data_IF_295964622206
#
_entry.id   IF_295964622206
#
_cell.length_a   1.000
_cell.length_b   1.000
_cell.length_c   1.000
_cell.angle_alpha   90.00
_cell.angle_beta   90.00
_cell.angle_gamma   90.00
#
_symmetry.space_group_name_H-M   'P 1'
#
loop_
_entity.id
_entity.type
_entity.pdbx_description
1 polymer ?
#
# COMPACT_ATOMS: atom_id res chain seq x y z
N UNK A 1 21.25 20.89 7.21
CA UNK A 1 19.53 21.55 6.96
C UNK A 1 18.53 20.86 7.68
N UNK A 2 18.49 19.69 7.14
CA UNK A 2 17.61 18.76 7.89
C UNK A 2 17.49 18.40 9.47
N UNK A 3 18.39 18.58 10.04
CA UNK A 3 18.95 18.52 11.36
C UNK A 3 18.94 19.77 12.11
N UNK A 4 19.32 21.06 11.60
CA UNK A 4 19.28 22.36 12.08
C UNK A 4 18.31 23.25 11.33
N UNK A 5 17.56 23.23 10.59
CA UNK A 5 16.68 23.83 9.73
C UNK A 5 15.84 23.60 8.76
N UNK A 6 15.01 22.69 9.71
CA UNK A 6 13.32 21.67 8.87
C UNK A 6 12.99 22.66 8.14
N UNK A 7 12.72 23.99 8.39
CA UNK A 7 11.52 24.53 7.59
C UNK A 7 12.10 24.88 6.13
N UNK A 8 13.54 25.42 6.09
CA UNK A 8 14.54 25.38 4.58
C UNK A 8 14.95 24.22 4.35
N UNK A 9 14.86 22.95 4.88
CA UNK A 9 15.04 21.43 4.20
C UNK A 9 14.21 21.46 3.62
N UNK A 10 12.35 21.28 4.08
CA UNK A 10 11.25 21.37 3.45
C UNK A 10 11.15 22.11 2.28
N UNK A 11 11.55 23.15 2.09
CA UNK A 11 11.50 24.56 0.95
C UNK A 11 12.50 23.71 -0.08
N UNK A 12 13.75 23.35 0.29
CA UNK A 12 14.80 22.53 -0.65
C UNK A 12 14.20 21.24 -1.40
N UNK A 13 13.57 20.62 -0.47
CA UNK A 13 12.46 19.59 -0.71
C UNK A 13 11.74 19.74 -2.06
N UNK A 14 10.64 20.69 -1.84
CA UNK A 14 10.32 20.96 -2.52
C UNK A 14 10.32 21.24 -3.87
N UNK A 15 11.77 21.41 -4.10
CA UNK A 15 12.26 21.79 -6.04
C UNK A 15 13.29 20.47 -6.09
N UNK A 16 13.31 19.66 -4.72
CA UNK A 16 14.80 18.64 -5.40
C UNK A 16 14.64 17.68 -4.76
N UNK A 17 13.23 17.29 -3.85
CA UNK A 17 13.30 16.18 -3.48
C UNK A 17 12.88 14.64 -4.24
N UNK A 18 12.48 15.32 -5.38
CA UNK A 18 11.71 14.01 -6.61
C UNK A 18 13.39 13.71 -6.99
N UNK A 19 14.92 14.17 -7.21
CA UNK A 19 15.25 14.62 -7.68
C UNK A 19 16.40 13.11 -6.99
N UNK A 20 16.04 13.66 -5.71
CA UNK A 20 16.81 12.84 -4.54
C UNK A 20 16.28 10.97 -4.12
N UNK A 21 14.67 11.09 -4.37
CA UNK A 21 14.07 10.13 -4.36
C UNK A 21 14.50 9.06 -6.03
N UNK A 22 14.88 9.75 -6.84
CA UNK A 22 15.15 9.14 -8.34
C UNK A 22 16.78 8.72 -7.65
N UNK A 23 17.43 9.29 -7.44
CA UNK A 23 18.93 9.12 -6.83
C UNK A 23 19.14 8.03 -6.11
N UNK A 24 17.80 7.50 -4.97
CA UNK A 24 18.00 6.68 -4.58
C UNK A 24 18.00 5.04 -5.15
N UNK A 25 16.95 5.52 -6.73
CA UNK A 25 16.89 4.02 -7.22
C UNK A 25 18.19 3.97 -8.66
N UNK A 26 17.94 5.19 -9.01
CA UNK A 26 18.70 5.08 -10.61
C UNK A 26 20.05 4.28 -11.15
N UNK A 27 20.48 4.02 -9.78
CA UNK A 27 21.87 3.41 -10.19
C UNK A 27 21.46 1.62 -8.97
N UNK A 28 21.02 1.17 -9.53
CA UNK A 28 20.33 0.16 -8.73
C UNK A 28 20.48 0.01 -6.99
N UNK A 29 20.40 1.01 -6.52
CA UNK A 29 20.52 1.10 -5.26
C UNK A 29 21.70 1.39 -4.48
N UNK A 30 22.68 1.80 -5.53
CA UNK A 30 24.68 1.93 -4.78
C UNK A 30 24.69 3.17 -3.64
N UNK A 31 23.27 3.73 -3.84
CA UNK A 31 23.77 5.34 -3.08
C UNK A 31 22.29 5.51 -1.88
N UNK A 32 21.27 4.38 -2.48
CA UNK A 32 20.03 4.32 -1.58
C UNK A 32 20.32 4.24 0.14
N UNK A 33 20.92 3.84 0.88
CA UNK A 33 21.44 3.60 2.30
C UNK A 33 22.15 5.11 2.78
N UNK A 34 22.43 6.11 1.86
CA UNK A 34 22.74 7.33 1.84
C UNK A 34 22.28 8.52 2.03
N UNK A 35 21.19 8.04 1.22
CA UNK A 35 19.90 8.83 0.48
C UNK A 35 18.87 8.64 1.13
N UNK A 36 18.18 7.37 2.09
CA UNK A 36 17.53 7.12 3.07
C UNK A 36 17.08 8.20 4.24
N UNK A 37 18.32 8.37 4.53
CA UNK A 37 17.37 9.32 5.96
C UNK A 37 17.38 10.77 5.67
N UNK A 38 17.57 10.80 4.46
CA UNK A 38 17.35 12.39 3.53
C UNK A 38 16.04 12.52 3.11
N UNK A 39 15.62 11.42 3.17
CA UNK A 39 14.08 10.99 2.09
C UNK A 39 12.90 11.77 2.96
N UNK A 40 11.75 12.95 2.26
CA UNK A 40 10.62 12.96 3.36
C UNK A 40 9.36 12.39 2.66
N UNK A 41 8.32 11.78 3.16
CA UNK A 41 7.41 11.34 2.95
C UNK A 41 5.84 11.96 3.86
N UNK A 42 5.02 12.34 2.94
CA UNK A 42 3.50 12.75 3.97
C UNK A 42 3.26 11.72 4.59
N UNK A 43 3.30 12.10 5.92
CA UNK A 43 2.37 11.46 7.06
C UNK A 43 0.96 11.92 7.08
N UNK A 44 -0.02 10.76 7.18
CA UNK A 44 -1.32 10.71 6.50
C UNK A 44 -1.80 10.91 8.30
N UNK A 45 -1.08 10.44 9.55
CA UNK A 45 -1.41 10.52 11.06
C UNK A 45 -0.86 12.16 11.49
N UNK A 46 0.36 12.58 11.17
CA UNK A 46 0.81 13.70 11.18
C UNK A 46 0.49 14.72 10.57
N UNK A 47 -0.06 14.67 9.31
CA UNK A 47 -0.61 15.60 8.30
C UNK A 47 0.87 16.88 8.10
N UNK A 48 1.25 16.23 8.00
CA UNK A 48 3.10 16.74 7.26
C UNK A 48 4.41 15.76 6.65
N UNK A 49 5.00 16.56 5.92
CA UNK A 49 6.54 15.37 5.80
C UNK A 49 6.79 15.22 6.98
N UNK A 50 7.66 14.00 7.09
CA UNK A 50 8.66 13.27 7.65
C UNK A 50 9.64 12.84 7.11
N UNK A 51 10.83 12.44 7.89
CA UNK A 51 11.48 11.25 7.74
C UNK A 51 11.34 10.12 7.81
N UNK A 52 11.90 8.44 7.48
CA UNK A 52 12.11 7.59 7.72
C UNK A 52 12.00 7.28 9.42
N UNK A 53 13.08 7.81 9.50
CA UNK A 53 13.23 8.12 11.21
C UNK A 53 12.35 8.58 11.89
N UNK A 54 11.91 9.48 11.70
CA UNK A 54 10.85 10.17 12.44
C UNK A 54 9.03 9.46 12.45
N UNK A 55 9.27 8.45 11.53
CA UNK A 55 7.94 7.45 11.31
C UNK A 55 8.18 6.44 11.81
N UNK A 56 9.57 5.92 11.91
CA UNK A 56 9.89 4.47 12.66
C UNK A 56 9.97 5.22 14.57
N UNK A 57 10.27 5.69 15.01
CA UNK A 57 10.52 6.70 16.40
C UNK A 57 9.07 6.48 16.83
N UNK A 58 8.03 6.50 16.06
CA UNK A 58 6.53 6.68 15.98
C UNK A 58 5.64 5.40 16.34
N UNK A 59 6.59 4.49 16.00
CA UNK A 59 5.97 3.66 15.46
C UNK A 59 5.59 2.41 17.05
N UNK A 60 4.44 1.88 17.01
CA UNK A 60 4.07 1.12 18.33
C UNK A 60 5.23 -0.47 18.29
N UNK A 61 5.50 -0.94 19.46
CA UNK A 61 6.49 -1.95 19.31
C UNK A 61 5.70 -3.37 18.56
N UNK A 62 4.52 -3.18 18.38
CA UNK A 62 3.77 -4.48 17.95
C UNK A 62 3.64 -4.28 16.03
N UNK A 63 3.41 -2.75 15.80
CA UNK A 63 3.56 -3.06 14.42
C UNK A 63 4.50 -3.62 13.73
N UNK A 64 3.94 -3.89 12.49
CA UNK A 64 5.28 -5.00 11.97
C UNK A 64 5.99 -4.26 10.52
N UNK A 65 5.16 -3.14 10.05
CA UNK A 65 5.80 -2.75 8.84
C UNK A 65 5.28 -1.10 8.64
N UNK A 66 6.30 -0.46 7.61
CA UNK A 66 6.15 0.82 7.29
C UNK A 66 5.04 0.49 6.52
N UNK A 67 3.91 1.45 6.87
CA UNK A 67 3.02 1.23 5.85
C UNK A 67 2.67 2.39 4.68
N UNK A 68 2.71 1.99 3.33
CA UNK A 68 2.65 3.35 2.72
C UNK A 68 1.20 3.06 1.75
N UNK A 69 0.66 4.21 1.02
CA UNK A 69 -0.52 3.97 -0.21
C UNK A 69 0.58 5.31 -0.99
N UNK A 70 0.00 4.59 -2.40
CA UNK A 70 0.63 5.45 -3.46
C UNK A 70 -0.61 6.03 -4.38
N UNK A 71 -0.68 6.88 -5.28
CA UNK A 71 -1.52 7.28 -6.00
C UNK A 71 -1.50 9.15 -6.40
N UNK A 72 -2.53 9.73 -6.88
CA UNK A 72 -2.05 10.74 -7.31
C UNK A 72 -2.57 11.99 -6.17
N UNK A 73 -3.28 11.53 -5.09
CA UNK A 73 -3.65 12.64 -4.37
C UNK A 73 -3.82 12.01 -2.81
N UNK A 74 -3.00 13.00 -1.64
CA UNK A 74 -3.49 12.55 -0.40
C UNK A 74 -4.61 12.57 0.22
N UNK A 75 -5.44 13.44 0.03
CA UNK A 75 -6.85 13.48 0.28
C UNK A 75 -7.41 11.84 -0.27
N UNK A 76 -7.05 11.30 -1.32
CA UNK A 76 -7.92 10.27 -1.59
C UNK A 76 -7.01 9.23 -0.92
N UNK A 77 -5.86 9.32 -1.36
CA UNK A 77 -5.07 7.75 -0.36
C UNK A 77 -6.00 7.70 1.17
N UNK A 78 -5.25 8.66 1.81
CA UNK A 78 -5.97 8.67 3.12
C UNK A 78 -7.41 7.75 3.44
N UNK A 79 -8.03 8.07 2.27
CA UNK A 79 -9.74 7.36 2.28
C UNK A 79 -9.76 6.49 1.95
N UNK A 80 -8.30 5.86 1.47
CA UNK A 80 -8.55 4.24 1.16
C UNK A 80 -8.79 3.60 2.03
N UNK A 81 -9.89 1.97 1.80
CA UNK A 81 -10.47 1.46 3.10
C UNK A 81 -9.55 0.63 3.81
N UNK A 82 -8.33 0.47 3.25
CA UNK A 82 -6.63 -0.33 3.48
C UNK A 82 -5.95 0.81 4.33
N UNK A 83 -6.07 1.94 3.90
CA UNK A 83 -5.44 3.00 4.66
C UNK A 83 -5.80 3.47 5.89
N UNK A 84 -7.62 2.98 6.24
CA UNK A 84 -8.20 3.64 6.71
C UNK A 84 -8.21 2.72 7.99
N UNK A 85 -8.34 1.42 7.86
CA UNK A 85 -7.89 0.04 8.48
C UNK A 85 -6.55 -0.29 9.32
N UNK A 86 -5.49 0.23 8.67
CA UNK A 86 -4.20 0.44 9.54
C UNK A 86 -4.12 2.15 10.39
N UNK A 87 -4.92 3.02 9.83
CA UNK A 87 -4.71 3.78 10.90
C UNK A 87 -5.98 4.22 11.86
N UNK A 88 -7.15 2.72 11.75
CA UNK A 88 -7.93 2.69 12.88
C UNK A 88 -7.09 1.35 14.34
N UNK A 89 -5.99 0.99 13.74
CA UNK A 89 -5.37 -0.08 14.64
C UNK A 89 -4.39 1.36 15.48
N UNK A 90 -4.25 2.37 15.08
CA UNK A 90 -3.40 3.44 15.44
C UNK A 90 -1.80 3.77 14.78
N UNK A 91 -1.87 3.04 14.18
CA UNK A 91 -0.61 3.01 12.83
C UNK A 91 -0.72 3.95 11.67
N UNK A 92 0.22 4.70 11.14
CA UNK A 92 0.38 5.69 10.42
C UNK A 92 0.79 5.24 8.49
N UNK A 93 -0.05 6.23 8.00
CA UNK A 93 0.89 5.76 6.51
C UNK A 93 1.04 7.06 5.89
N UNK A 94 2.26 6.35 4.99
CA UNK A 94 2.85 7.42 4.47
C UNK A 94 2.19 7.48 3.14
N UNK A 95 1.83 8.89 2.51
CA UNK A 95 1.15 8.80 1.22
C UNK A 95 2.25 9.42 0.29
N UNK A 96 2.23 8.99 -0.74
CA UNK A 96 2.95 9.07 -1.64
C UNK A 96 2.13 8.99 -3.07
N UNK A 97 2.87 10.27 -3.28
CA UNK A 97 2.49 10.84 -4.50
C UNK A 97 3.02 11.51 -5.60
N UNK A 98 4.01 11.12 -5.77
CA UNK A 98 5.15 11.20 -7.18
C UNK A 98 5.64 9.58 -7.72
N UNK A 99 5.97 9.71 -8.72
CA UNK A 99 6.02 8.38 -9.80
C UNK A 99 7.32 7.42 -9.66
N UNK A 100 8.35 8.47 -8.59
CA UNK A 100 9.38 7.72 -8.19
C UNK A 100 9.18 7.10 -6.61
N UNK A 101 8.49 7.42 -6.03
CA UNK A 101 8.15 7.12 -4.37
C UNK A 101 8.28 5.15 -4.44
N UNK A 102 7.39 4.89 -5.25
CA UNK A 102 7.32 3.29 -4.68
C UNK A 102 8.78 2.59 -5.42
N UNK A 103 9.43 3.28 -6.64
CA UNK A 103 10.58 2.82 -6.90
C UNK A 103 11.59 3.11 -5.97
N UNK A 104 11.68 3.75 -5.30
CA UNK A 104 12.98 4.35 -4.50
C UNK A 104 12.47 3.41 -3.05
N UNK A 105 11.05 2.85 -2.32
CA UNK A 105 10.60 2.25 -1.29
C UNK A 105 10.86 0.67 -1.52
N UNK A 106 10.70 0.29 -3.08
CA UNK A 106 11.62 -0.87 -3.20
C UNK A 106 13.13 -1.45 -3.13
N UNK A 107 13.79 -0.25 -3.43
CA UNK A 107 15.13 -0.24 -3.88
C UNK A 107 15.90 -0.50 -2.33
N UNK A 108 15.28 0.54 -1.21
CA UNK A 108 15.44 0.60 0.37
C UNK A 108 15.05 -0.90 0.48
N UNK A 109 13.52 -1.61 0.10
CA UNK A 109 13.09 -2.62 0.90
C UNK A 109 12.78 -2.56 2.26
N UNK A 110 13.86 -2.26 3.25
CA UNK A 110 13.98 -2.23 4.51
C UNK A 110 13.75 -0.86 5.23
N UNK A 111 13.80 -0.74 6.67
CA UNK A 111 14.45 0.73 7.20
C UNK A 111 15.04 0.02 8.73
N UNK A 112 16.23 0.17 8.81
CA UNK A 112 16.34 0.02 10.71
C UNK A 112 15.97 0.29 11.63
N UNK A 113 15.87 -0.40 12.44
CA UNK A 113 14.85 -0.39 13.54
C UNK A 113 15.28 -1.23 14.86
N UNK A 114 15.28 -0.75 16.05
CA UNK A 114 15.49 -1.64 16.91
C UNK A 114 14.56 -1.90 17.90
N UNK A 115 14.46 -2.99 17.81
CA UNK A 115 12.98 -3.71 18.57
C UNK A 115 12.74 -3.46 20.31
N UNK A 116 12.12 -4.03 20.82
CA UNK A 116 11.50 -3.09 22.71
C UNK A 116 12.63 -3.44 23.53
N UNK A 117 13.49 -4.68 23.34
CA UNK A 117 14.76 -4.89 24.08
C UNK A 117 16.13 -4.14 23.69
N UNK A 118 16.21 -3.28 22.34
CA UNK A 118 17.54 -2.65 21.92
C UNK A 118 17.85 -3.23 20.69
N UNK A 119 17.88 -4.25 20.64
CA UNK A 119 18.32 -5.21 19.38
C UNK A 119 18.26 -4.60 18.17
N UNK A 120 19.24 -4.64 17.46
CA UNK A 120 19.13 -3.90 16.30
C UNK A 120 18.52 -4.80 15.03
N UNK A 121 17.72 -4.56 14.18
CA UNK A 121 16.70 -4.70 13.32
C UNK A 121 16.52 -4.32 12.46
N UNK A 122 15.31 -4.90 11.39
CA UNK A 122 14.51 -3.58 10.17
C UNK A 122 13.39 -4.23 10.45
N UNK A 123 12.62 -2.99 9.80
CA UNK A 123 11.38 -3.21 9.31
C UNK A 123 11.21 -2.99 7.37
N UNK A 124 10.23 -3.87 7.06
CA UNK A 124 10.01 -4.07 5.41
C UNK A 124 8.92 -2.72 5.43
N UNK A 125 8.47 -2.21 4.22
CA UNK A 125 7.55 -1.33 3.49
C UNK A 125 6.66 -2.12 3.30
N UNK A 126 5.50 -1.73 3.53
CA UNK A 126 3.86 -2.82 3.12
C UNK A 126 2.88 -1.45 2.38
N UNK A 127 2.95 -1.88 1.67
CA UNK A 127 2.09 -1.47 0.78
C UNK A 127 0.10 -1.54 1.08
N UNK A 128 -0.83 -0.51 1.08
CA UNK A 128 -1.89 -0.79 2.01
C UNK A 128 -2.62 -1.28 1.00
N UNK A 129 -2.24 -1.36 -0.70
CA UNK A 129 -3.37 -2.64 -1.56
C UNK A 129 -2.48 -3.90 -1.61
N UNK A 130 -1.36 -3.75 -1.28
CA UNK A 130 -1.34 -5.20 -1.21
C UNK A 130 -1.97 -6.42 -0.29
N UNK A 131 -2.05 -7.81 -0.92
CA UNK A 131 -3.01 -8.74 -0.60
C UNK A 131 -3.02 -9.10 0.93
N UNK A 132 -1.87 -8.94 1.57
CA UNK A 132 -1.81 -9.36 3.05
C UNK A 132 -1.82 -7.78 3.53
N UNK A 133 -1.61 -7.21 4.59
CA UNK A 133 -1.15 -6.49 5.14
C UNK A 133 -0.63 -6.76 6.65
N UNK A 134 -0.95 -8.05 6.94
CA UNK A 134 -0.56 -8.68 8.26
C UNK A 134 -1.36 -7.94 9.50
N UNK A 135 -2.25 -7.70 9.13
CA UNK A 135 -3.32 -6.98 10.22
C UNK A 135 -4.53 -7.86 10.82
N UNK A 136 -4.41 -8.70 9.76
CA UNK A 136 -5.46 -9.99 9.97
C UNK A 136 -5.01 -11.13 11.21
N UNK A 137 -6.36 -11.76 11.69
CA UNK A 137 -6.20 -12.76 12.65
C UNK A 137 -5.74 -14.24 11.71
N UNK A 138 -5.47 -15.11 11.99
CA UNK A 138 -5.64 -16.45 11.66
C UNK A 138 -7.59 -16.80 10.95
N UNK A 139 -8.14 -16.38 12.31
CA UNK A 139 -9.65 -16.57 12.13
C UNK A 139 -10.40 -15.96 11.56
N UNK A 140 -10.08 -14.24 11.00
CA UNK A 140 -10.67 -13.37 9.88
C UNK A 140 -9.99 -14.18 8.60
N UNK A 141 -8.54 -14.62 8.71
CA UNK A 141 -8.41 -15.30 7.36
C UNK A 141 -9.43 -16.09 6.54
N UNK A 142 -9.13 -17.26 7.64
CA UNK A 142 -10.00 -18.82 7.36
C UNK A 142 -11.66 -17.98 7.24
N UNK A 143 -12.29 -17.46 8.44
CA UNK A 143 -13.00 -17.14 8.02
C UNK A 143 -13.63 -16.37 6.06
N UNK A 144 -12.79 -15.60 5.63
CA UNK A 144 -12.38 -14.95 4.37
C UNK A 144 -12.63 -15.86 3.39
N UNK A 145 -11.80 -17.15 3.62
CA UNK A 145 -11.27 -18.18 2.94
C UNK A 145 -12.65 -18.72 2.67
N UNK A 146 -13.17 -19.71 3.78
CA UNK A 146 -14.44 -20.16 4.26
C UNK A 146 -15.34 -19.47 3.29
N UNK A 147 -15.84 -18.39 3.71
CA UNK A 147 -16.60 -17.39 2.83
C UNK A 147 -16.44 -17.23 1.05
N UNK A 148 -14.90 -17.38 1.04
CA UNK A 148 -15.03 -17.14 -0.36
C UNK A 148 -15.44 -18.67 -1.53
N UNK A 149 -14.49 -19.34 -0.55
CA UNK A 149 -15.14 -20.82 -0.99
C UNK A 149 -17.43 -20.96 -1.65
N UNK A 150 -17.50 -20.59 -0.06
CA UNK A 150 -19.32 -20.70 -0.13
C UNK A 150 -19.93 -19.74 -1.13
N UNK A 151 -19.00 -18.43 -2.39
CA UNK A 151 -19.46 -17.74 -2.76
C UNK A 151 -18.90 -18.17 -4.36
N UNK A 152 -18.12 -19.26 -4.22
CA UNK A 152 -17.40 -19.72 -5.59
C UNK A 152 -17.76 -19.13 -7.04
N UNK A 153 -19.26 -19.80 -6.90
CA UNK A 153 -19.96 -19.54 -7.93
C UNK A 153 -20.10 -18.27 -9.05
N UNK A 154 -20.68 -17.34 -7.69
CA UNK A 154 -20.50 -16.07 -8.29
C UNK A 154 -19.37 -15.30 -8.06
N UNK A 155 -18.36 -15.54 -7.48
CA UNK A 155 -17.45 -15.14 -7.84
C UNK A 155 -16.46 -15.98 -8.89
N UNK A 156 -16.60 -16.81 -9.56
CA UNK A 156 -16.42 -17.24 -10.61
C UNK A 156 -16.60 -16.36 -12.12
N UNK A 157 -18.27 -16.51 -12.21
CA UNK A 157 -19.09 -15.20 -13.02
C UNK A 157 -18.72 -13.92 -12.75
N UNK A 158 -18.33 -13.39 -11.61
CA UNK A 158 -17.72 -11.99 -11.81
C UNK A 158 -16.68 -11.86 -12.49
N UNK A 159 -15.38 -12.89 -12.08
CA UNK A 159 -14.30 -12.64 -12.90
C UNK A 159 -14.11 -13.25 -13.95
N UNK A 160 -14.94 -13.98 -14.87
CA UNK A 160 -15.23 -14.29 -15.99
C UNK A 160 -15.92 -12.98 -17.13
N UNK A 161 -16.69 -12.12 -16.20
CA UNK A 161 -17.45 -10.84 -17.06
C UNK A 161 -16.30 -9.62 -16.75
N UNK A 162 -15.44 -9.92 -16.12
CA UNK A 162 -14.11 -9.24 -15.89
C UNK A 162 -13.41 -9.29 -16.73
N UNK A 163 -13.53 -10.62 -17.69
CA UNK A 163 -12.56 -10.75 -18.98
C UNK A 163 -10.91 -10.49 -18.68
N UNK A 164 -10.78 -10.89 -17.86
CA UNK A 164 -8.81 -11.14 -17.50
C UNK A 164 -8.42 -9.74 -17.10
N UNK A 165 -9.38 -9.07 -16.57
CA UNK A 165 -9.03 -7.44 -15.40
C UNK A 165 -8.53 -7.67 -14.37
N UNK A 166 -8.93 -9.01 -13.95
CA UNK A 166 -8.35 -9.41 -12.39
C UNK A 166 -8.40 -10.75 -12.54
N UNK A 167 -7.02 -10.78 -11.83
CA UNK A 167 -6.64 -12.75 -11.52
C UNK A 167 -7.01 -13.26 -10.51
N UNK A 168 -8.54 -12.56 -9.50
CA UNK A 168 -8.91 -13.56 -8.35
C UNK A 168 -10.14 -12.62 -7.79
N UNK A 169 -11.33 -13.11 -7.54
CA UNK A 169 -12.41 -12.17 -6.65
C UNK A 169 -12.13 -13.06 -5.63
N UNK A 170 -12.39 -12.82 -4.31
CA UNK A 170 -12.50 -12.52 -3.12
C UNK A 170 -13.11 -11.78 -2.31
N UNK A 171 -13.39 -12.60 -1.08
CA UNK A 171 -13.68 -11.73 0.26
C UNK A 171 -13.04 -11.22 0.82
N UNK A 172 -13.14 -9.90 1.44
CA UNK A 172 -12.28 -8.91 1.67
C UNK A 172 -12.14 -9.14 3.34
N UNK A 173 -11.36 -9.28 4.19
CA UNK A 173 -10.91 -8.94 5.82
C UNK A 173 -10.83 -7.46 5.88
N UNK A 174 -10.61 -6.37 4.80
CA UNK A 174 -10.05 -5.17 5.27
C UNK A 174 -11.13 -4.70 4.89
N UNK A 175 -12.48 -4.14 4.61
CA UNK A 175 -13.46 -3.57 3.87
C UNK A 175 -14.84 -3.64 5.43
N UNK A 176 -14.63 -2.28 5.44
CA UNK A 176 -16.16 -2.43 6.63
C UNK A 176 -17.11 -1.37 5.79
N UNK A 177 -16.99 -0.94 5.74
CA UNK A 177 -18.03 0.26 4.97
C UNK A 177 -18.62 0.45 3.02
N UNK A 178 -17.07 0.07 2.81
CA UNK A 178 -17.31 0.21 1.24
C UNK A 178 -17.96 -1.51 0.66
N UNK A 179 -18.08 -1.80 -0.48
CA UNK A 179 -18.73 -2.59 -1.21
C UNK A 179 -17.30 -3.48 -1.78
N UNK A 180 -16.64 -2.79 -2.24
CA UNK A 180 -15.71 -3.59 -3.04
C UNK A 180 -14.21 -2.75 -3.05
N UNK A 181 -13.36 -3.19 -2.86
CA UNK A 181 -11.89 -2.77 -3.18
C UNK A 181 -10.82 -3.51 -3.86
N UNK A 182 -10.18 -3.00 -4.87
CA UNK A 182 -8.97 -3.71 -5.90
C UNK A 182 -7.58 -3.55 -4.12
N UNK A 183 -6.85 -4.59 -4.96
CA UNK A 183 -5.63 -4.69 -4.09
C UNK A 183 -4.96 -5.63 -5.16
N UNK A 184 -3.59 -5.80 -5.01
CA UNK A 184 -2.07 -6.49 -6.12
C UNK A 184 -2.05 -7.28 -5.18
N UNK A 185 -1.80 -8.90 -5.76
CA UNK A 185 -0.89 -9.79 -5.75
C UNK A 185 0.05 -10.21 -5.99
N UNK A 186 1.40 -9.91 -5.58
CA UNK A 186 2.72 -9.72 -6.22
C UNK A 186 3.47 -8.54 -5.83
N UNK A 187 4.70 -8.32 -6.09
CA UNK A 187 5.45 -7.25 -6.12
C UNK A 187 4.99 -6.29 -6.88
N UNK A 188 3.99 -6.34 -7.89
CA UNK A 188 3.67 -5.13 -9.01
C UNK A 188 2.26 -4.50 -8.27
N UNK A 189 2.90 -3.22 -8.05
CA UNK A 189 1.25 -2.65 -7.71
C UNK A 189 0.58 -2.09 -8.45
N UNK A 190 -0.47 -1.60 -8.67
CA UNK A 190 -1.57 -0.80 -9.66
C UNK A 190 -0.84 0.33 -9.83
N UNK A 191 -0.27 1.05 -8.99
CA UNK A 191 0.27 2.56 -9.46
C UNK A 191 1.63 2.13 -9.90
N UNK A 192 2.57 1.29 -9.74
CA UNK A 192 3.73 0.87 -10.61
C UNK A 192 3.10 0.58 -11.91
N UNK A 193 1.85 -0.78 -12.30
CA UNK A 193 1.79 -0.50 -13.31
C UNK A 193 1.12 0.97 -13.98
N UNK A 194 0.49 1.63 -13.78
CA UNK A 194 0.43 3.05 -14.97
C UNK A 194 1.27 3.85 -14.75
N UNK A 195 2.38 3.89 -14.11
CA UNK A 195 3.48 4.53 -13.77
C UNK A 195 4.31 3.92 -15.54
N UNK A 196 4.53 2.38 -15.42
CA UNK A 196 5.61 1.80 -16.10
C UNK A 196 4.71 1.35 -17.41
N UNK A 197 3.44 1.51 -17.69
CA UNK A 197 2.63 1.44 -18.86
C UNK A 197 2.87 3.09 -19.51
N UNK A 198 2.94 4.19 -19.20
CA UNK A 198 3.42 4.89 -20.09
C UNK A 198 4.64 5.01 -20.25
N UNK A 199 5.48 4.21 -20.02
CA UNK A 199 7.24 4.34 -20.18
C UNK A 199 7.34 3.20 -22.19
N UNK A 200 7.73 4.03 -23.14
CA UNK A 200 7.74 3.09 -24.67
C UNK A 200 8.21 1.52 -24.17
N UNK A 201 7.91 1.04 -24.48
CA UNK A 201 8.75 -0.81 -24.49
C UNK A 201 8.14 -1.69 -23.01
N UNK A 202 7.31 -0.97 -22.46
CA UNK A 202 6.17 -1.18 -21.30
C UNK A 202 5.41 -2.31 -21.71
N UNK A 203 4.88 -2.21 -23.05
CA UNK A 203 3.66 -2.58 -23.37
C UNK A 203 3.17 -3.89 -22.53
N UNK A 204 2.58 -4.57 -21.80
CA UNK A 204 1.74 -5.42 -20.97
C UNK A 204 2.73 -5.89 -19.87
N UNK A 205 3.10 -5.11 -19.34
CA UNK A 205 3.33 -4.91 -17.69
C UNK A 205 2.12 -4.66 -17.05
N UNK A 206 1.57 -5.45 -16.27
CA UNK A 206 0.14 -5.66 -15.25
C UNK A 206 0.39 -6.28 -14.10
N UNK A 207 -0.26 -5.53 -13.28
CA UNK A 207 -0.28 -6.32 -12.16
C UNK A 207 -1.23 -6.85 -11.82
N UNK A 208 -0.76 -8.16 -10.95
CA UNK A 208 -2.04 -9.44 -10.83
C UNK A 208 -3.43 -8.62 -9.57
N UNK A 209 -3.92 -7.96 -10.33
CA UNK A 209 -5.60 -7.53 -9.46
C UNK A 209 -6.31 -8.11 -8.62
N UNK A 210 -6.74 -8.04 -8.00
CA UNK A 210 -7.58 -9.19 -6.87
C UNK A 210 -8.63 -8.35 -6.76
N UNK A 211 -9.79 -8.45 -6.89
CA UNK A 211 -11.10 -7.82 -6.42
C UNK A 211 -12.04 -8.55 -5.27
N UNK A 212 -12.08 -7.25 -4.34
CA UNK A 212 -12.09 -8.24 -2.93
C UNK A 212 -13.44 -7.40 -2.90
N UNK A 213 -14.60 -8.17 -2.58
CA UNK A 213 -15.66 -7.57 -1.86
C UNK A 213 -16.51 -7.76 -0.41
N UNK A 214 -17.07 -7.24 0.15
CA UNK A 214 -17.77 -6.93 1.31
C UNK A 214 -18.83 -7.32 1.81
N UNK A 215 -19.12 -8.99 1.95
CA UNK A 215 -20.37 -9.79 2.12
C UNK A 215 -21.20 -9.20 2.56
N UNK A 216 -20.87 -7.70 4.06
CA UNK A 216 -21.81 -8.08 4.84
C UNK A 216 -22.36 -6.58 4.11
N UNK A 217 -21.92 -5.84 3.05
CA UNK A 217 -22.50 -4.73 2.35
C UNK A 217 -23.53 -5.30 1.98
N UNK A 218 -24.83 -4.75 1.56
CA UNK A 218 -26.24 -4.54 1.28
C UNK A 218 -26.38 -5.22 -0.71
N UNK A 219 -25.57 -4.94 -1.13
CA UNK A 219 -24.95 -4.52 -2.64
C UNK A 219 -24.26 -6.19 -2.63
N UNK A 220 -23.88 -7.33 -1.94
CA UNK A 220 -23.58 -8.26 -2.04
C UNK A 220 -24.57 -9.30 -1.83
N UNK A 221 -25.98 -9.50 -1.62
CA UNK A 221 -27.17 -9.62 -1.28
C UNK A 221 -27.77 -9.31 -2.72
N UNK A 222 -27.52 -8.61 -3.15
CA UNK A 222 -27.86 -7.96 -4.44
C UNK A 222 -27.35 -8.65 -5.93
N UNK A 223 -25.81 -8.76 -5.54
CA UNK A 223 -25.29 -9.45 -6.41
C UNK A 223 -25.22 -11.22 -6.87
N UNK A 224 -25.61 -11.64 -5.42
CA UNK A 224 -26.31 -12.75 -5.44
C UNK A 224 -27.29 -13.32 -5.85
N UNK A 225 -28.30 -12.68 -5.72
CA UNK A 225 -29.88 -13.34 -6.04
C UNK A 225 -29.96 -12.78 -7.63
N UNK A 226 -29.16 -11.93 -8.08
CA UNK A 226 -28.82 -11.59 -9.54
C UNK A 226 -28.22 -12.55 -10.26
N UNK A 227 -27.24 -13.15 -9.96
CA UNK A 227 -26.94 -14.50 -9.88
C UNK A 227 -27.67 -15.48 -10.21
N UNK A 228 -28.39 -16.02 -9.16
CA UNK A 228 -29.01 -17.05 -9.19
C UNK A 228 -30.77 -16.85 -10.07
N UNK A 229 -31.09 -15.74 -10.37
CA UNK A 229 -31.67 -15.20 -11.30
C UNK A 229 -31.68 -15.43 -13.06
N UNK A 230 -30.05 -15.75 -13.18
CA UNK A 230 -29.72 -15.83 -14.28
C UNK A 230 -29.20 -14.65 -15.09
#
# INVERSE_FOLDING_TARGET
MLANDREKYEEFWKEFGRQIKFGAYSDYGMHAELLRDLLLFWSAKEQKMVTLQEYVDKMPAEQKYIYFAAGDSTDRLAKLPAAELVMDKGYDVLLLTEDVDEFCLQILRTYPRKDAEGKDGTVEFKNVNSGDLGLETEEEKKAAEDATAENKNLFDAMKDALDGKVKEVKVSTRLKDHPVCLSADGPLSIEMEKVLSKQPGSEGVKSDKVLELNVNHPVFAVLKAAQEAG
#
